data_IF_444937708002
#
_entry.id   IF_444937708002
#
_cell.length_a   1.000
_cell.length_b   1.000
_cell.length_c   1.000
_cell.angle_alpha   90.00
_cell.angle_beta   90.00
_cell.angle_gamma   90.00
#
_symmetry.space_group_name_H-M   'P 1'
#
loop_
_entity.id
_entity.type
_entity.pdbx_description
1 polymer ?
#
# COMPACT_ATOMS: atom_id res chain seq x y z
N UNK A 1 -6.99 30.94 -5.79
CA UNK A 1 -6.14 29.94 -6.45
C UNK A 1 -5.73 29.38 -5.08
N UNK A 2 -4.45 30.00 -4.12
CA UNK A 2 -3.45 29.70 -3.01
C UNK A 2 -4.92 29.31 -1.88
N UNK A 3 -5.63 30.01 -1.64
CA UNK A 3 -6.54 29.75 -0.25
C UNK A 3 -7.18 28.24 -0.79
N UNK A 4 -7.81 28.25 -2.21
CA UNK A 4 -8.58 26.83 -2.54
C UNK A 4 -7.60 25.76 -2.46
N UNK A 5 -6.42 26.10 -2.82
CA UNK A 5 -5.33 24.58 -2.87
C UNK A 5 -5.27 24.53 -1.52
N UNK A 6 -5.40 25.19 -0.60
CA UNK A 6 -4.70 24.73 1.29
C UNK A 6 -6.33 24.17 1.55
N UNK A 7 -7.26 24.69 1.50
CA UNK A 7 -8.63 24.19 1.34
C UNK A 7 -8.51 22.54 0.36
N UNK A 8 -8.48 22.14 -0.59
CA UNK A 8 -8.49 21.18 -0.91
C UNK A 8 -7.47 19.86 -0.60
N UNK A 9 -5.90 20.43 -0.03
CA UNK A 9 -5.10 19.88 0.95
C UNK A 9 -6.02 19.33 2.13
N UNK A 10 -6.48 20.21 2.61
CA UNK A 10 -6.93 19.68 4.28
C UNK A 10 -8.13 19.29 3.98
N UNK A 11 -9.17 18.55 3.42
CA UNK A 11 -10.08 18.02 2.65
C UNK A 11 -9.47 16.81 2.42
N UNK A 12 -8.51 16.43 1.93
CA UNK A 12 -7.67 15.75 0.82
C UNK A 12 -7.11 14.98 2.56
N UNK A 13 -6.47 15.64 3.22
CA UNK A 13 -5.77 14.99 4.62
C UNK A 13 -6.83 14.13 5.43
N UNK A 14 -7.98 15.28 5.65
CA UNK A 14 -9.06 14.81 6.36
C UNK A 14 -9.50 13.67 5.76
N UNK A 15 -9.73 13.62 4.56
CA UNK A 15 -9.90 12.44 3.62
C UNK A 15 -9.15 10.94 3.68
N UNK A 16 -7.86 11.02 3.74
CA UNK A 16 -6.77 10.05 4.11
C UNK A 16 -6.72 9.76 5.72
N UNK A 17 -7.50 10.59 6.34
CA UNK A 17 -7.27 10.58 7.83
C UNK A 17 -5.72 10.68 8.03
N UNK A 18 -4.87 11.44 7.34
CA UNK A 18 -3.59 12.14 8.04
C UNK A 18 -3.25 12.81 8.24
N UNK A 19 -2.49 13.08 9.26
CA UNK A 19 -2.01 14.46 9.69
C UNK A 19 -1.39 15.36 8.51
N UNK A 20 -1.65 16.93 8.90
CA UNK A 20 -1.26 17.67 8.00
C UNK A 20 0.99 17.35 7.46
N UNK A 21 1.39 16.98 8.57
CA UNK A 21 2.87 16.65 8.61
C UNK A 21 3.23 15.59 7.61
N UNK A 22 2.13 14.36 7.94
CA UNK A 22 2.08 13.42 6.63
C UNK A 22 2.47 13.78 5.46
N UNK A 23 2.02 14.67 4.80
CA UNK A 23 2.04 15.10 3.24
C UNK A 23 3.76 14.46 2.91
N UNK A 24 3.75 13.59 1.97
CA UNK A 24 5.05 12.68 1.42
C UNK A 24 5.26 14.06 0.49
N UNK A 25 6.78 13.72 0.80
CA UNK A 25 7.86 14.62 -0.40
C UNK A 25 7.20 14.96 -1.26
N UNK A 26 6.73 14.45 -2.14
CA UNK A 26 6.05 14.27 -3.45
C UNK A 26 5.10 15.32 -3.46
N UNK A 27 4.34 15.23 -2.49
CA UNK A 27 3.22 16.00 -2.76
C UNK A 27 3.68 17.43 -2.04
N UNK A 28 4.82 18.05 -1.63
CA UNK A 28 5.13 18.91 -1.49
C UNK A 28 5.90 19.26 -2.75
N UNK A 29 6.86 18.89 -3.05
CA UNK A 29 7.10 19.10 -4.89
C UNK A 29 5.89 19.35 -5.51
N UNK A 30 4.92 18.76 -5.79
CA UNK A 30 4.11 19.13 -6.65
C UNK A 30 3.57 20.45 -6.23
N UNK A 31 3.17 20.94 -4.82
CA UNK A 31 2.46 22.25 -4.52
C UNK A 31 3.36 23.18 -5.13
N UNK A 32 5.14 23.09 -4.74
CA UNK A 32 6.23 24.09 -5.30
C UNK A 32 6.07 24.40 -6.59
N UNK A 33 5.79 22.91 -7.75
CA UNK A 33 5.33 23.09 -9.03
C UNK A 33 4.35 24.07 -9.47
N UNK A 34 3.33 24.11 -8.63
CA UNK A 34 1.55 24.63 -8.87
C UNK A 34 2.08 26.10 -8.28
N UNK A 35 2.57 26.54 -7.04
CA UNK A 35 3.09 27.71 -6.89
C UNK A 35 3.89 28.60 -7.61
N UNK A 36 4.71 27.88 -8.35
CA UNK A 36 5.84 28.38 -9.63
C UNK A 36 5.11 28.56 -11.08
N UNK A 37 4.25 27.55 -11.12
CA UNK A 37 3.73 27.53 -12.80
C UNK A 37 4.50 27.43 -13.73
N UNK A 38 4.10 27.80 -15.03
CA UNK A 38 5.15 27.10 -16.10
C UNK A 38 5.91 27.98 -16.26
N UNK A 39 7.28 27.52 -15.70
CA UNK A 39 8.58 28.49 -16.50
C UNK A 39 8.91 28.27 -17.96
N UNK A 40 8.78 29.53 -18.81
CA UNK A 40 9.76 29.37 -19.83
C UNK A 40 10.47 28.32 -20.56
N UNK A 41 11.25 28.30 -19.88
CA UNK A 41 12.88 27.64 -20.06
C UNK A 41 12.82 26.32 -19.40
N UNK A 42 11.94 25.59 -18.41
CA UNK A 42 11.79 24.03 -17.98
C UNK A 42 10.63 23.18 -18.58
N UNK A 43 11.09 22.39 -18.67
CA UNK A 43 10.42 20.97 -19.05
C UNK A 43 9.92 19.92 -18.13
N UNK A 44 9.16 19.54 -17.68
CA UNK A 44 8.86 18.68 -16.75
C UNK A 44 7.75 17.54 -17.15
N UNK A 45 8.55 16.44 -16.92
CA UNK A 45 8.24 14.77 -17.33
C UNK A 45 7.62 14.12 -15.62
N UNK A 46 6.44 13.82 -15.93
CA UNK A 46 6.09 13.10 -14.98
C UNK A 46 6.22 11.49 -15.47
N UNK A 47 6.76 10.57 -14.89
CA UNK A 47 6.77 8.66 -15.11
C UNK A 47 6.08 8.26 -13.83
N UNK A 48 4.75 7.78 -14.10
CA UNK A 48 4.09 6.86 -13.17
C UNK A 48 3.40 5.91 -14.08
N UNK A 49 3.10 4.88 -12.73
CA UNK A 49 2.70 3.24 -13.24
C UNK A 49 1.08 4.07 -13.23
N UNK A 50 0.37 4.86 -12.11
CA UNK A 50 -1.01 4.90 -12.14
C UNK A 50 -1.18 6.64 -11.82
N UNK A 51 -1.41 6.86 -13.28
CA UNK A 51 -1.64 8.17 -13.31
C UNK A 51 -3.22 9.18 -12.53
N UNK A 52 -2.99 9.63 -11.59
CA UNK A 52 -4.32 10.05 -10.89
C UNK A 52 -4.71 11.42 -11.61
N UNK A 53 -5.89 11.44 -11.07
CA UNK A 53 -6.77 13.06 -11.99
C UNK A 53 -5.80 14.19 -12.32
N UNK A 54 -5.12 14.64 -11.07
CA UNK A 54 -4.65 16.08 -10.81
C UNK A 54 -3.26 15.78 -11.42
N UNK A 55 -2.64 14.15 -11.70
CA UNK A 55 -1.40 14.28 -12.35
C UNK A 55 -1.60 14.62 -13.84
N UNK A 56 -2.70 13.78 -14.58
CA UNK A 56 -3.05 14.18 -15.90
C UNK A 56 -4.10 15.36 -16.06
N UNK A 57 -4.00 16.40 -15.06
CA UNK A 57 -4.24 17.96 -15.54
C UNK A 57 -3.04 18.57 -15.17
N UNK A 58 -2.17 18.23 -14.56
CA UNK A 58 -0.49 19.24 -14.22
C UNK A 58 0.18 18.59 -15.75
N UNK A 59 -0.21 17.51 -15.92
CA UNK A 59 1.25 16.63 -17.00
C UNK A 59 0.43 16.14 -18.16
N UNK A 60 -0.37 15.85 -18.38
CA UNK A 60 -1.45 15.73 -19.25
C UNK A 60 -1.51 16.10 -20.68
N UNK A 61 -2.11 15.94 -21.75
CA UNK A 61 -2.49 16.89 -22.89
C UNK A 61 -4.36 17.33 -22.57
N UNK A 62 -4.47 18.56 -22.72
CA UNK A 62 -5.89 18.23 -22.75
C UNK A 62 -6.20 18.23 -24.23
N UNK A 63 -7.45 17.53 -23.91
CA UNK A 63 -8.88 17.56 -25.13
C UNK A 63 -9.56 18.65 -25.48
N UNK A 64 -10.10 18.54 -26.46
CA UNK A 64 -11.20 19.49 -27.06
C UNK A 64 -12.88 19.00 -26.41
N UNK A 65 -12.96 17.79 -25.15
CA UNK A 65 -14.24 17.64 -24.61
C UNK A 65 -13.42 18.14 -23.02
N UNK A 66 -12.30 18.92 -23.06
CA UNK A 66 -11.80 19.09 -21.46
C UNK A 66 -11.31 17.65 -20.32
N UNK A 67 -11.23 16.85 -20.86
CA UNK A 67 -10.51 15.71 -20.47
C UNK A 67 -9.02 15.53 -20.36
N UNK A 68 -8.26 14.73 -19.93
CA UNK A 68 -6.77 15.10 -19.60
C UNK A 68 -6.13 13.84 -19.85
N UNK A 69 -5.62 13.78 -20.93
CA UNK A 69 -4.78 12.40 -21.23
C UNK A 69 -3.50 12.72 -21.03
N UNK A 70 -2.41 11.50 -20.58
CA UNK A 70 -1.42 11.01 -20.78
C UNK A 70 -0.60 11.62 -22.01
N UNK A 71 0.67 11.54 -22.23
CA UNK A 71 1.31 11.78 -23.14
C UNK A 71 1.62 10.49 -23.88
N UNK A 72 1.83 9.40 -23.37
CA UNK A 72 2.48 8.21 -24.06
C UNK A 72 2.11 7.26 -22.65
N UNK A 73 1.59 6.17 -23.14
CA UNK A 73 0.81 4.89 -21.95
C UNK A 73 1.64 3.72 -22.75
N UNK A 74 2.67 3.22 -22.01
CA UNK A 74 3.02 1.86 -21.89
C UNK A 74 2.22 0.71 -20.95
N UNK A 75 1.00 0.78 -21.48
CA UNK A 75 -0.20 -0.33 -21.06
C UNK A 75 -0.06 -2.02 -20.53
N UNK A 76 -0.34 -2.16 -18.99
CA UNK A 76 -0.59 -3.54 -18.68
C UNK A 76 -0.23 -4.74 -20.09
N UNK A 77 -1.78 -4.47 -20.64
CA UNK A 77 -1.61 -5.17 -21.60
C UNK A 77 -0.75 -5.64 -22.72
N UNK A 78 -0.01 -4.15 -22.72
CA UNK A 78 1.42 -4.61 -23.68
C UNK A 78 2.23 -4.79 -23.16
N UNK A 79 2.84 -4.84 -21.57
CA UNK A 79 3.95 -5.37 -21.10
C UNK A 79 3.27 -6.79 -20.89
N UNK A 80 2.49 -7.17 -20.82
CA UNK A 80 2.20 -8.80 -20.57
C UNK A 80 2.30 -9.61 -22.39
N UNK A 81 1.80 -8.87 -23.18
CA UNK A 81 1.92 -9.65 -24.44
C UNK A 81 3.11 -9.15 -25.07
N UNK A 82 4.65 -8.31 -24.77
CA UNK A 82 5.79 -8.20 -24.69
C UNK A 82 6.60 -9.29 -23.71
N UNK A 83 5.98 -9.75 -22.74
CA UNK A 83 6.30 -10.61 -21.49
C UNK A 83 7.46 -9.84 -20.63
N UNK A 84 7.22 -9.07 -20.48
CA UNK A 84 8.00 -7.81 -19.42
C UNK A 84 6.83 -8.49 -18.29
N UNK A 85 5.80 -8.42 -17.95
CA UNK A 85 5.25 -8.90 -16.72
C UNK A 85 4.26 -10.02 -17.17
N UNK A 86 3.83 -10.79 -16.45
CA UNK A 86 2.75 -12.21 -16.34
C UNK A 86 1.72 -11.53 -16.36
N UNK A 87 0.54 -12.41 -17.12
CA UNK A 87 -0.57 -12.11 -16.99
C UNK A 87 -0.89 -12.42 -15.98
N UNK A 88 -1.82 -11.21 -14.86
CA UNK A 88 -2.27 -11.10 -13.84
C UNK A 88 -3.49 -12.00 -13.89
N UNK A 89 -4.44 -12.06 -14.65
CA UNK A 89 -5.51 -13.12 -14.72
C UNK A 89 -5.42 -14.06 -15.10
N UNK A 90 -3.96 -14.74 -15.41
CA UNK A 90 -3.53 -16.44 -15.35
C UNK A 90 -2.98 -16.88 -14.16
N UNK A 91 -2.82 -15.99 -13.45
CA UNK A 91 -2.49 -16.05 -12.18
C UNK A 91 -2.86 -15.55 -11.01
N UNK A 92 -4.38 -15.26 -10.87
CA UNK A 92 -5.34 -15.35 -10.39
C UNK A 92 -5.87 -15.86 -9.73
N UNK A 93 -5.79 -16.11 -8.66
CA UNK A 93 -6.80 -16.75 -7.76
C UNK A 93 -7.53 -16.01 -6.94
N UNK A 94 -9.29 -17.31 -6.80
CA UNK A 94 -10.38 -16.82 -6.62
C UNK A 94 -10.23 -17.27 -5.55
N UNK A 95 -10.70 -16.77 -3.95
CA UNK A 95 -10.45 -17.67 -3.06
C UNK A 95 -12.50 -16.92 -2.54
N UNK A 96 -13.24 -18.12 -2.98
CA UNK A 96 -14.78 -18.27 -2.31
C UNK A 96 -14.91 -17.72 -0.72
N UNK A 97 -13.96 -16.82 0.09
CA UNK A 97 -14.39 -16.85 1.15
C UNK A 97 -15.48 -16.29 1.54
N UNK A 98 -16.44 -16.79 2.01
CA UNK A 98 -17.68 -16.40 2.46
C UNK A 98 -17.04 -15.72 4.06
N UNK A 99 -17.06 -14.50 3.79
CA UNK A 99 -16.94 -13.66 4.98
C UNK A 99 -18.31 -13.26 5.53
N UNK A 100 -18.27 -14.19 6.70
CA UNK A 100 -19.59 -13.88 7.81
C UNK A 100 -19.39 -13.09 8.61
N UNK A 101 -19.49 -11.83 8.10
CA UNK A 101 -18.79 -10.64 9.12
C UNK A 101 -20.24 -10.80 9.88
N UNK A 102 -19.59 -10.89 11.01
CA UNK A 102 -21.34 -10.92 11.96
C UNK A 102 -21.38 -9.18 12.32
N UNK A 103 -22.46 -9.12 12.06
CA UNK A 103 -23.24 -7.91 12.06
C UNK A 103 -23.75 -7.93 13.41
N UNK A 104 -22.83 -7.32 14.18
CA UNK A 104 -23.46 -7.28 15.72
C UNK A 104 -22.89 -5.48 15.26
N UNK A 105 -24.12 -4.65 15.02
CA UNK A 105 -23.73 -3.35 14.99
C UNK A 105 -25.31 -3.17 15.76
N UNK A 106 -24.62 -2.10 17.14
CA UNK A 106 -25.72 -1.71 17.97
C UNK A 106 -25.67 -0.33 17.59
N UNK A 107 -26.93 0.10 17.52
CA UNK A 107 -27.68 1.55 16.92
C UNK A 107 -26.49 1.49 15.52
N UNK A 108 -27.59 1.93 14.64
CA UNK A 108 -28.01 2.61 13.13
C UNK A 108 -27.63 4.19 13.10
N UNK A 109 -26.69 4.74 13.23
CA UNK A 109 -26.31 6.09 12.81
C UNK A 109 -26.71 6.83 11.89
N UNK A 110 -27.81 7.26 11.83
CA UNK A 110 -27.92 7.93 9.90
C UNK A 110 -27.02 8.35 9.39
N UNK A 111 -26.09 8.10 9.03
CA UNK A 111 -24.32 8.35 8.58
C UNK A 111 -24.52 8.66 6.70
N UNK A 112 -24.27 9.62 6.17
CA UNK A 112 -24.45 9.30 4.97
C UNK A 112 -23.88 8.36 4.08
N UNK A 113 -24.48 8.17 3.02
CA UNK A 113 -24.24 6.83 2.44
C UNK A 113 -22.67 6.06 1.93
N UNK A 114 -21.92 7.24 1.63
CA UNK A 114 -20.92 7.48 0.94
C UNK A 114 -19.53 7.48 2.56
N UNK A 115 -20.03 8.39 3.25
CA UNK A 115 -18.83 8.36 4.66
C UNK A 115 -19.47 6.82 5.27
N UNK A 116 -20.63 6.26 5.50
CA UNK A 116 -20.86 4.86 6.04
C UNK A 116 -20.03 3.76 5.51
N UNK A 117 -20.29 3.96 3.80
CA UNK A 117 -19.33 2.72 3.02
C UNK A 117 -17.85 2.84 3.25
N UNK A 118 -17.36 3.90 3.51
CA UNK A 118 -15.81 4.05 3.56
C UNK A 118 -15.39 3.70 5.21
N UNK A 119 -16.56 4.12 6.33
CA UNK A 119 -15.94 3.14 7.62
C UNK A 119 -16.23 2.01 7.74
N UNK A 120 -17.20 1.58 7.66
CA UNK A 120 -17.53 -0.36 7.49
C UNK A 120 -16.67 -0.71 6.56
N UNK A 121 -16.02 -0.48 5.39
CA UNK A 121 -15.04 -0.74 4.94
C UNK A 121 -13.67 -1.19 5.38
N UNK A 122 -13.26 0.23 6.06
CA UNK A 122 -12.02 0.16 6.89
C UNK A 122 -12.36 -0.66 8.53
N UNK A 123 -13.74 -0.71 8.80
CA UNK A 123 -13.73 -1.66 9.71
C UNK A 123 -13.71 -3.61 9.58
N UNK A 124 -14.05 -3.44 8.34
CA UNK A 124 -14.22 -4.40 7.84
C UNK A 124 -12.29 -5.21 7.31
N UNK A 125 -11.57 -4.57 6.97
CA UNK A 125 -10.60 -4.64 6.31
C UNK A 125 -9.68 -4.58 7.83
N UNK A 126 -10.29 -3.95 9.26
CA UNK A 126 -8.92 -4.18 10.24
C UNK A 126 -9.79 -5.20 11.34
N UNK A 127 -10.92 -5.73 10.78
CA UNK A 127 -11.16 -6.39 11.28
C UNK A 127 -10.08 -7.69 11.82
N UNK A 128 -10.28 -8.00 12.76
CA UNK A 128 -8.70 -9.42 13.50
C UNK A 128 -9.28 -10.83 12.82
N UNK A 129 -10.70 -11.15 12.53
CA UNK A 129 -11.18 -12.29 11.73
C UNK A 129 -10.40 -12.49 10.81
N UNK A 130 -10.55 -11.32 9.97
CA UNK A 130 -10.62 -11.04 8.18
C UNK A 130 -9.02 -11.18 8.48
N UNK A 131 -8.37 -10.21 9.15
CA UNK A 131 -6.69 -10.45 9.14
C UNK A 131 -6.32 -11.54 9.05
N UNK A 132 -6.79 -12.65 10.12
CA UNK A 132 -6.12 -13.55 10.18
C UNK A 132 -6.37 -14.59 8.89
N UNK A 133 -7.98 -14.64 9.12
CA UNK A 133 -7.47 -15.50 7.61
C UNK A 133 -7.20 -15.10 6.40
N UNK A 134 -6.83 -13.86 6.20
CA UNK A 134 -5.70 -13.46 5.00
C UNK A 134 -4.83 -13.81 5.49
N UNK A 135 -4.29 -14.11 6.81
CA UNK A 135 -2.74 -13.84 6.81
C UNK A 135 -2.51 -15.32 6.80
N UNK A 136 -3.34 -16.39 6.90
CA UNK A 136 -2.84 -17.79 7.10
C UNK A 136 -3.40 -17.78 5.27
N UNK A 137 -3.74 -17.43 4.49
CA UNK A 137 -3.98 -17.75 3.34
C UNK A 137 -2.51 -16.61 2.19
N UNK A 138 -2.32 -15.98 2.90
CA UNK A 138 -0.54 -15.27 2.53
C UNK A 138 0.33 -16.15 3.21
N UNK A 139 0.87 -16.46 3.79
CA UNK A 139 1.57 -17.54 3.96
C UNK A 139 1.74 -19.35 3.71
N UNK A 140 -0.12 -19.54 3.84
CA UNK A 140 0.34 -20.96 2.77
C UNK A 140 0.53 -20.51 1.04
N UNK A 141 0.01 -19.54 0.60
CA UNK A 141 0.67 -19.18 -0.59
C UNK A 141 1.70 -19.00 -1.30
N UNK A 142 2.52 -18.22 -0.13
CA UNK A 142 3.68 -18.23 -0.13
C UNK A 142 5.06 -19.68 0.06
N UNK A 143 4.28 -20.44 0.94
CA UNK A 143 4.87 -21.53 0.78
C UNK A 143 4.76 -22.47 0.13
N UNK A 144 3.59 -22.82 -0.40
CA UNK A 144 3.24 -23.74 -1.36
C UNK A 144 3.35 -23.24 -3.23
N UNK A 145 3.51 -22.12 -3.37
CA UNK A 145 3.85 -21.57 -4.53
C UNK A 145 4.99 -20.68 -4.93
N UNK A 146 4.52 -19.73 -4.04
CA UNK A 146 5.95 -18.38 -4.71
C UNK A 146 7.59 -18.84 -3.83
N UNK A 147 7.75 -19.57 -3.15
CA UNK A 147 8.86 -19.88 -2.41
C UNK A 147 9.48 -20.55 -3.29
N UNK A 148 8.34 -21.57 -4.30
CA UNK A 148 9.27 -22.56 -5.33
C UNK A 148 9.51 -21.68 -6.78
N UNK A 149 9.25 -20.74 -6.82
CA UNK A 149 9.22 -20.23 -8.24
C UNK A 149 10.84 -19.07 -8.21
N UNK A 150 11.24 -18.82 -9.38
CA UNK A 150 12.47 -18.08 -9.63
C UNK A 150 13.46 -19.76 -9.18
N UNK A 151 13.24 -20.80 -9.33
CA UNK A 151 14.28 -21.52 -8.76
C UNK A 151 14.48 -21.81 -7.30
N UNK A 152 13.49 -21.39 -6.52
CA UNK A 152 13.49 -21.24 -5.04
C UNK A 152 13.54 -20.10 -4.15
N UNK A 153 13.67 -19.19 -5.06
CA UNK A 153 14.02 -17.62 -4.93
C UNK A 153 13.12 -16.72 -4.67
N UNK A 154 11.86 -17.10 -4.82
CA UNK A 154 10.73 -16.31 -4.98
C UNK A 154 10.50 -15.55 -3.47
N UNK A 155 10.19 -14.12 -3.60
CA UNK A 155 9.68 -13.50 -2.51
C UNK A 155 8.47 -12.89 -2.56
N UNK A 156 7.84 -12.56 -2.08
CA UNK A 156 6.65 -11.86 -1.58
C UNK A 156 6.70 -10.49 -1.11
N UNK A 157 5.17 -9.35 -1.92
CA UNK A 157 5.22 -8.14 -1.39
C UNK A 157 3.39 -8.55 -1.25
N UNK A 158 3.35 -7.80 0.26
CA UNK A 158 1.97 -8.02 0.78
C UNK A 158 1.36 -6.53 1.04
N UNK A 159 0.84 -5.57 -0.14
CA UNK A 159 0.13 -4.42 -0.26
C UNK A 159 -0.80 -4.13 0.57
N UNK A 160 -1.07 -3.35 2.04
CA UNK A 160 -2.12 -3.26 2.48
C UNK A 160 -2.61 -1.78 2.79
N UNK A 161 -3.51 -1.72 2.88
CA UNK A 161 -4.55 -0.47 2.64
C UNK A 161 -3.96 0.87 3.38
N UNK A 162 -3.56 0.39 4.69
CA UNK A 162 -2.94 1.13 5.49
C UNK A 162 -2.05 0.83 6.59
N UNK A 163 -1.05 1.94 6.81
CA UNK A 163 0.16 1.73 8.08
C UNK A 163 -0.45 0.92 9.32
N UNK A 164 -1.49 1.08 9.38
CA UNK A 164 -1.86 0.45 11.03
C UNK A 164 -2.67 -1.32 10.01
N UNK A 165 -2.77 -1.45 9.09
CA UNK A 165 -2.91 -2.78 8.79
C UNK A 165 -1.42 -3.69 8.54
N UNK A 166 -1.07 -2.81 8.14
CA UNK A 166 0.70 -3.33 8.05
C UNK A 166 0.98 -4.15 9.27
N UNK A 167 0.76 -3.04 10.12
CA UNK A 167 1.41 -3.83 11.86
C UNK A 167 0.12 -4.32 12.21
N UNK A 168 -0.88 -4.67 11.76
CA UNK A 168 -1.71 -6.02 12.32
C UNK A 168 -1.90 -6.89 11.50
N UNK A 169 -1.27 -7.48 10.26
CA UNK A 169 -0.78 -8.13 9.08
C UNK A 169 0.14 -9.07 10.03
N UNK A 170 1.36 -7.91 10.18
CA UNK A 170 2.56 -8.34 10.35
C UNK A 170 2.61 -9.17 11.60
N UNK A 171 1.86 -8.86 13.02
CA UNK A 171 1.86 -9.13 13.99
C UNK A 171 0.79 -10.65 13.68
N UNK A 172 0.24 -10.67 13.16
CA UNK A 172 -0.95 -11.58 12.76
C UNK A 172 -0.35 -12.68 12.18
N UNK A 173 0.69 -12.69 11.05
CA UNK A 173 1.27 -13.08 10.47
C UNK A 173 2.45 -13.99 11.17
N UNK A 174 3.17 -13.50 12.24
CA UNK A 174 3.92 -13.38 12.58
C UNK A 174 3.11 -14.93 13.95
N UNK A 175 2.37 -14.27 14.64
CA UNK A 175 1.27 -15.34 15.69
C UNK A 175 1.24 -16.66 14.77
N UNK A 176 0.99 -16.56 13.50
CA UNK A 176 0.48 -18.09 12.71
C UNK A 176 1.74 -18.98 12.04
N UNK A 177 3.03 -18.06 12.03
CA UNK A 177 4.33 -18.29 12.03
C UNK A 177 4.61 -19.42 13.13
N UNK A 178 4.20 -19.02 14.64
CA UNK A 178 4.73 -19.33 15.33
C UNK A 178 3.84 -20.69 15.74
N UNK A 179 2.30 -20.58 15.89
CA UNK A 179 1.47 -21.26 16.05
C UNK A 179 1.69 -22.61 15.24
N UNK A 180 1.68 -22.83 14.17
CA UNK A 180 2.31 -23.39 13.07
C UNK A 180 3.55 -24.14 13.03
N UNK A 181 5.16 -23.70 13.56
CA UNK A 181 6.11 -24.02 14.06
C UNK A 181 6.73 -23.95 12.42
N UNK A 182 6.81 -22.81 11.70
CA UNK A 182 7.18 -22.56 10.53
C UNK A 182 8.40 -21.72 10.79
N UNK A 183 9.19 -22.32 10.07
CA UNK A 183 10.77 -21.62 10.21
C UNK A 183 11.48 -21.84 9.00
N UNK A 184 10.54 -21.72 7.84
CA UNK A 184 11.34 -21.27 6.27
C UNK A 184 9.96 -19.90 5.45
N UNK A 185 9.66 -19.40 6.62
CA UNK A 185 9.13 -17.56 6.23
C UNK A 185 9.12 -16.65 6.96
N UNK A 186 10.35 -15.56 6.82
CA UNK A 186 10.38 -14.50 7.65
C UNK A 186 9.94 -13.47 6.98
N UNK A 187 9.27 -12.87 7.57
CA UNK A 187 9.12 -11.03 7.21
C UNK A 187 9.38 -10.07 7.92
N UNK A 188 9.08 -9.09 7.01
CA UNK A 188 10.09 -7.42 7.29
C UNK A 188 8.21 -6.95 7.15
N UNK A 189 8.16 -5.74 7.57
CA UNK A 189 7.59 -4.64 7.51
C UNK A 189 7.74 -3.13 6.79
N UNK A 190 7.49 -2.59 5.85
CA UNK A 190 8.00 -0.97 5.40
C UNK A 190 7.26 -0.29 5.51
N UNK A 191 6.78 1.02 6.07
CA UNK A 191 6.10 1.72 6.03
C UNK A 191 6.42 3.35 6.70
N UNK A 192 6.07 4.78 6.50
CA UNK A 192 6.62 5.85 7.25
C UNK A 192 5.84 6.21 8.52
N UNK A 193 6.96 6.54 9.11
CA UNK A 193 6.63 6.93 10.74
C UNK A 193 6.23 6.37 11.57
N UNK A 194 5.37 6.71 12.53
CA UNK A 194 5.49 5.92 13.52
C UNK A 194 3.67 5.93 13.37
N UNK A 195 2.81 4.29 14.02
CA UNK A 195 2.06 3.95 14.02
C UNK A 195 1.23 3.48 14.85
N UNK A 196 0.04 4.44 15.85
CA UNK A 196 -0.91 3.83 17.21
C UNK A 196 -1.77 2.41 16.89
N UNK A 197 -1.29 1.44 17.54
CA UNK A 197 -2.81 0.96 17.99
C UNK A 197 -2.85 0.66 19.44
N UNK A 198 -4.06 1.05 19.55
CA UNK A 198 -4.36 1.30 21.20
C UNK A 198 -3.47 2.11 22.16
N UNK A 199 -2.85 1.81 22.32
CA UNK A 199 -1.69 2.06 23.72
C UNK A 199 -0.16 1.89 23.33
N UNK A 200 0.18 0.91 22.41
CA UNK A 200 1.19 0.58 21.80
C UNK A 200 1.65 1.54 20.43
N UNK A 201 2.70 1.97 20.36
CA UNK A 201 2.93 2.51 19.10
C UNK A 201 4.13 2.02 18.57
N UNK A 202 4.23 1.97 17.41
CA UNK A 202 5.06 0.68 16.19
C UNK A 202 5.62 2.01 15.16
N UNK A 203 7.05 1.59 15.20
CA UNK A 203 7.57 2.20 13.74
C UNK A 203 8.14 0.76 13.28
N UNK A 204 8.51 1.43 11.58
CA UNK A 204 9.37 0.08 10.81
C UNK A 204 10.60 -0.85 11.91
N UNK A 205 11.67 0.05 12.13
CA UNK A 205 12.25 -0.29 13.12
C UNK A 205 12.18 -1.14 14.20
N UNK A 206 10.89 -0.61 15.21
CA UNK A 206 10.77 -1.55 16.18
C UNK A 206 10.10 -3.17 15.87
N UNK A 207 9.46 -3.18 14.94
CA UNK A 207 9.29 -4.19 14.47
C UNK A 207 9.91 -5.14 13.76
N UNK A 208 11.24 -4.90 12.63
CA UNK A 208 12.05 -5.54 12.12
C UNK A 208 12.62 -5.69 13.21
N UNK A 209 13.66 -7.27 13.33
CA UNK A 209 14.18 -7.49 14.17
C UNK A 209 14.45 -8.62 13.12
N UNK A 210 16.18 -8.83 13.49
CA UNK A 210 16.87 -10.02 12.81
C UNK A 210 16.95 -11.35 13.50
N UNK A 211 17.20 -12.55 13.57
CA UNK A 211 17.05 -13.95 14.64
C UNK A 211 18.07 -13.47 15.65
N UNK A 212 19.18 -12.84 15.92
CA UNK A 212 19.74 -12.29 16.54
C UNK A 212 19.47 -11.32 18.01
N UNK A 213 17.89 -11.17 17.40
CA UNK A 213 17.47 -9.95 18.11
C UNK A 213 17.78 -8.28 17.81
N UNK A 214 18.92 -8.31 16.93
CA UNK A 214 19.03 -7.04 16.27
C UNK A 214 17.92 -6.33 15.29
N UNK A 215 18.07 -5.15 15.30
CA UNK A 215 16.67 -4.23 15.39
C UNK A 215 17.27 -3.61 13.72
N UNK A 216 16.82 -3.61 12.31
CA UNK A 216 16.38 -3.33 10.88
C UNK A 216 16.11 -1.97 10.81
N UNK A 217 16.99 -0.92 10.20
CA UNK A 217 17.09 0.25 10.08
C UNK A 217 15.70 0.13 9.02
N UNK A 218 15.23 1.35 8.54
CA UNK A 218 14.74 1.62 7.61
C UNK A 218 15.75 1.57 6.12
N UNK A 219 16.83 1.98 6.20
CA UNK A 219 17.44 1.91 5.41
C UNK A 219 17.98 0.99 4.86
N UNK A 220 18.20 -0.13 5.95
CA UNK A 220 18.32 -1.38 5.98
C UNK A 220 17.58 -2.66 5.27
N UNK A 221 16.33 -1.85 5.63
CA UNK A 221 15.13 -2.46 5.12
C UNK A 221 15.43 -3.80 3.54
N UNK A 222 15.53 -2.82 2.45
CA UNK A 222 15.99 -3.46 1.30
C UNK A 222 16.53 -3.98 0.81
N UNK A 223 17.91 -4.09 1.34
CA UNK A 223 18.98 -5.21 1.65
C UNK A 223 18.84 -6.42 2.33
N UNK A 224 18.15 -6.28 3.76
CA UNK A 224 17.72 -6.93 4.20
C UNK A 224 16.79 -8.21 4.05
N UNK A 225 15.50 -7.36 3.31
CA UNK A 225 14.40 -8.30 2.24
C UNK A 225 15.56 -8.71 1.07
N UNK A 226 16.35 -8.24 0.26
CA UNK A 226 17.20 -8.80 -0.18
C UNK A 226 17.90 -10.41 0.00
N UNK A 227 18.29 -9.90 1.20
CA UNK A 227 19.09 -11.46 1.41
C UNK A 227 18.57 -12.47 2.41
N UNK A 228 18.08 -12.00 3.46
CA UNK A 228 17.82 -12.49 4.71
C UNK A 228 16.41 -12.69 4.76
N UNK A 229 15.21 -12.13 3.66
CA UNK A 229 13.92 -11.90 4.37
C UNK A 229 12.99 -12.39 2.78
N UNK A 230 11.92 -12.97 2.84
CA UNK A 230 11.21 -13.59 2.03
C UNK A 230 9.62 -13.14 1.58
N UNK A 231 9.19 -12.17 2.77
CA UNK A 231 7.76 -11.89 2.78
C UNK A 231 7.79 -10.59 3.22
N UNK A 232 7.14 -9.59 2.83
CA UNK A 232 7.68 -8.04 2.84
C UNK A 232 6.03 -7.50 2.93
N UNK A 233 6.13 -7.01 4.10
CA UNK A 233 4.30 -6.30 4.20
C UNK A 233 4.68 -4.52 4.12
N UNK A 234 3.99 -4.05 3.36
CA UNK A 234 4.02 -2.77 2.99
C UNK A 234 2.92 -2.16 2.99
N UNK A 235 2.99 -0.47 3.25
CA UNK A 235 2.21 0.59 3.38
C UNK A 235 2.63 1.76 2.92
N UNK A 236 1.96 2.16 1.15
CA UNK A 236 2.39 3.07 0.82
C UNK A 236 3.89 3.28 0.48
N UNK A 237 5.04 2.10 1.03
CA UNK A 237 6.40 2.18 0.18
C UNK A 237 6.69 1.21 -0.49
N UNK A 238 7.62 1.44 -1.68
CA UNK A 238 8.03 0.05 -2.89
C UNK A 238 7.00 -0.02 -3.47
N UNK A 239 5.69 0.38 -3.72
CA UNK A 239 4.89 -0.27 -4.46
C UNK A 239 5.13 0.07 -5.96
N UNK A 240 5.93 1.10 -6.33
CA UNK A 240 6.21 1.13 -7.93
C UNK A 240 7.96 0.78 -7.85
N UNK A 241 8.71 -0.35 -7.22
CA UNK A 241 9.41 -0.77 -7.48
C UNK A 241 11.10 -0.43 -6.70
#
# INVERSE_FOLDING_TARGET
ALADTEQALREYAEIEGKAEDEIDRNDKLLQEMIVHGKHKNLSFFAFTATPKGQTLEMFGTEYTDGSFHPFHVYSMKQAIEEGFIMDVLQNYMTYHTCFKIAKTIPDNPEVPASRAAKVIRRFEELHPYNISQKAQIIVETFRSTTAKAIGGKGKMMVVTSSRLAAVRYYHEIKRYLEEQKYTDVDILVAFSGAVKDGVNEYTESSLNVRKDGSHISEEQTKSEFHDNFNVLIVAEKYQTG
#
